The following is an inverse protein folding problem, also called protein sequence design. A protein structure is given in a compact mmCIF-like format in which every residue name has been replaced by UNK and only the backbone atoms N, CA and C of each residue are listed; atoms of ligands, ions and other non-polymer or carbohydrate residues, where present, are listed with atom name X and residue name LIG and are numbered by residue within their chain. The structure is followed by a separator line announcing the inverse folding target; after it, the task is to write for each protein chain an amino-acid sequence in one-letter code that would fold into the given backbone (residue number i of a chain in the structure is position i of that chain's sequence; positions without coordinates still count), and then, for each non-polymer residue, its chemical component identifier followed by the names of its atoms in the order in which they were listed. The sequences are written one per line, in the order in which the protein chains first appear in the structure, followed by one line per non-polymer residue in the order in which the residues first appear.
data_IF_021019233081
#
_entry.id   IF_021019233081
#
_cell.length_a   1.000
_cell.length_b   1.000
_cell.length_c   1.000
_cell.angle_alpha   90.00
_cell.angle_beta   90.00
_cell.angle_gamma   90.00
#
_symmetry.space_group_name_H-M   'P 1'
#
loop_
_entity.id
_entity.type
_entity.pdbx_description
1 polymer ?
#
# COMPACT_ATOMS: atom_id res chain seq x y z
N UNK A 1 -10.10 -8.22 2.48
CA UNK A 1 -9.87 -8.96 3.03
C UNK A 1 -10.94 -9.40 4.09
N UNK A 2 -11.59 -10.28 4.52
CA UNK A 2 -12.51 -10.45 5.32
C UNK A 2 -12.10 -9.59 6.49
N UNK A 3 -11.12 -9.46 7.21
CA UNK A 3 -10.60 -8.84 8.75
C UNK A 3 -10.86 -8.08 7.77
N UNK A 4 -10.48 -6.78 7.34
CA UNK A 4 -10.45 -5.67 6.70
C UNK A 4 -11.65 -5.23 6.83
N UNK A 5 -12.57 -6.08 6.33
CA UNK A 5 -13.90 -4.95 6.78
C UNK A 5 -14.31 -5.22 7.89
N UNK A 6 -14.17 -6.62 8.51
CA UNK A 6 -14.81 -6.50 10.31
C UNK A 6 -14.11 -5.37 10.74
N UNK A 7 -12.92 -5.05 10.74
CA UNK A 7 -12.34 -4.08 11.47
C UNK A 7 -12.64 -2.54 11.08
N UNK A 8 -13.39 -2.56 9.57
CA UNK A 8 -13.92 -1.18 9.55
C UNK A 8 -15.36 -1.14 9.50
N UNK A 9 -16.23 -2.18 9.96
CA UNK A 9 -17.62 -2.16 10.44
C UNK A 9 -17.56 -1.80 11.87
N UNK A 10 -16.32 -2.76 12.73
CA UNK A 10 -16.49 -2.42 13.92
C UNK A 10 -15.98 -0.89 13.62
N UNK A 11 -14.88 0.18 13.40
CA UNK A 11 -15.12 1.59 13.57
C UNK A 11 -16.69 2.39 13.43
N UNK A 12 -17.64 1.80 12.84
CA UNK A 12 -18.22 2.39 12.68
C UNK A 12 -19.52 2.26 13.87
N UNK A 13 -19.05 1.68 15.29
CA UNK A 13 -19.62 1.45 16.10
C UNK A 13 -19.49 2.63 16.91
N UNK A 14 -20.53 3.08 17.91
CA UNK A 14 -20.55 4.50 19.44
C UNK A 14 -19.35 4.35 19.82
N UNK A 15 -18.96 3.20 20.54
CA UNK A 15 -18.18 3.31 21.16
C UNK A 15 -16.61 1.81 20.52
N UNK A 16 -15.86 2.71 20.34
CA UNK A 16 -14.31 1.63 19.56
C UNK A 16 -13.58 1.09 21.10
N UNK A 17 -13.16 0.21 21.11
CA UNK A 17 -12.33 -0.75 22.26
C UNK A 17 -10.86 -0.49 21.37
N UNK A 18 -9.80 0.46 21.79
CA UNK A 18 -8.56 0.59 20.79
C UNK A 18 -7.85 -0.85 21.41
N UNK A 19 -7.50 -1.49 22.03
CA UNK A 19 -6.73 -2.56 22.47
C UNK A 19 -7.42 -3.02 21.85
N UNK A 20 -8.54 -3.74 21.78
CA UNK A 20 -9.05 -4.71 20.66
C UNK A 20 -9.01 -4.71 19.15
N UNK A 21 -8.98 -3.49 19.07
CA UNK A 21 -8.65 -3.24 17.59
C UNK A 21 -7.39 -3.21 17.31
N UNK A 22 -5.94 -2.94 18.25
CA UNK A 22 -5.02 -2.93 17.92
C UNK A 22 -4.55 -4.69 17.93
N UNK A 23 -5.21 -5.35 18.80
CA UNK A 23 -5.07 -6.67 18.60
C UNK A 23 -5.40 -7.37 17.49
N UNK A 24 -6.84 -7.13 16.83
CA UNK A 24 -6.87 -7.47 15.45
C UNK A 24 -5.80 -7.19 14.35
N UNK A 25 -5.33 -5.71 14.15
CA UNK A 25 -4.41 -4.86 13.58
C UNK A 25 -3.21 -6.07 13.43
N UNK A 26 -2.67 -6.13 14.76
CA UNK A 26 -1.45 -6.96 14.82
C UNK A 26 -1.50 -8.66 13.97
N UNK A 27 -2.44 -9.32 14.97
CA UNK A 27 -3.20 -10.33 14.35
C UNK A 27 -3.10 -10.66 12.55
N UNK A 28 -2.96 -9.61 12.23
CA UNK A 28 -2.68 -9.05 10.50
C UNK A 28 -1.33 -9.48 9.90
N UNK A 29 -0.41 -8.70 10.69
CA UNK A 29 0.66 -8.77 10.44
C UNK A 29 1.53 -9.26 9.84
N UNK A 30 1.23 -10.93 10.43
CA UNK A 30 1.44 -12.20 9.59
C UNK A 30 0.54 -13.15 9.04
N UNK A 31 0.09 -12.14 8.20
CA UNK A 31 -1.40 -12.80 7.17
C UNK A 31 -0.60 -12.35 5.67
N UNK A 32 0.03 -13.19 5.36
CA UNK A 32 0.25 -13.11 3.79
C UNK A 32 -0.38 -12.01 3.14
N UNK A 33 0.11 -10.99 2.39
CA UNK A 33 -0.69 -10.25 1.68
C UNK A 33 -1.08 -10.38 0.08
N UNK A 34 -2.43 -10.25 -0.07
CA UNK A 34 -3.02 -10.42 -0.93
C UNK A 34 -2.37 -9.84 -2.07
N UNK A 35 -1.85 -10.75 -3.84
CA UNK A 35 -1.54 -9.79 -4.50
C UNK A 35 -2.26 -8.93 -5.28
N UNK A 36 -3.77 -9.19 -5.40
CA UNK A 36 -5.00 -8.37 -6.04
C UNK A 36 -5.16 -6.97 -4.79
N UNK A 37 -5.18 -7.01 -3.80
CA UNK A 37 -5.34 -6.09 -2.67
C UNK A 37 -4.07 -4.82 -2.89
N UNK A 38 -2.80 -5.61 -2.92
CA UNK A 38 -1.20 -4.90 -2.85
C UNK A 38 -1.57 -3.60 -4.67
N UNK A 39 -1.77 -4.73 -5.64
CA UNK A 39 -2.37 -4.13 -6.78
C UNK A 39 -2.98 -3.03 -7.01
N UNK A 40 -4.46 -3.19 -6.26
CA UNK A 40 -5.07 -1.84 -6.04
C UNK A 40 -5.07 -1.10 -4.98
N UNK A 41 -3.81 -1.37 -3.90
CA UNK A 41 -3.22 -0.11 -3.55
C UNK A 41 -2.25 0.67 -4.34
N UNK A 42 -1.38 0.02 -4.77
CA UNK A 42 -0.76 0.86 -6.21
C UNK A 42 -1.27 1.47 -7.02
N UNK A 43 -2.27 0.96 -7.94
CA UNK A 43 -3.08 1.48 -8.80
C UNK A 43 -3.72 2.62 -8.31
N UNK A 44 -3.95 2.48 -7.18
CA UNK A 44 -4.41 4.06 -6.47
C UNK A 44 -3.73 5.24 -5.66
N UNK A 45 -2.57 4.74 -5.84
CA UNK A 45 -0.81 5.73 -5.70
C UNK A 45 -0.57 5.85 -6.86
N UNK A 46 -0.75 5.16 -7.92
CA UNK A 46 -0.71 5.76 -9.59
C UNK A 46 -1.53 7.15 -9.60
N UNK A 47 -2.72 7.30 -8.70
CA UNK A 47 -3.48 8.20 -9.14
C UNK A 47 -3.22 9.80 -8.91
N UNK A 48 -1.95 9.72 -7.79
CA UNK A 48 -1.31 10.92 -7.77
C UNK A 48 -0.41 11.13 -8.70
N UNK A 49 0.12 10.60 -9.94
CA UNK A 49 0.81 10.44 -10.34
C UNK A 49 0.32 10.83 -11.96
N UNK A 50 -0.86 10.23 -12.14
CA UNK A 50 -1.43 10.21 -13.21
C UNK A 50 -1.73 11.80 -14.15
N UNK A 51 -1.92 12.49 -13.98
CA UNK A 51 -1.78 13.84 -14.30
C UNK A 51 -0.59 14.33 -14.98
N UNK A 52 0.06 13.65 -14.14
CA UNK A 52 1.62 14.98 -14.90
C UNK A 52 2.50 13.81 -15.45
N UNK A 53 2.51 12.42 -15.10
CA UNK A 53 3.38 11.50 -15.44
C UNK A 53 2.82 10.86 -17.19
N UNK A 54 4.36 10.62 -17.62
CA UNK A 54 4.35 10.33 -19.18
C UNK A 54 3.32 8.71 -19.75
N UNK A 55 3.24 8.62 -20.77
CA UNK A 55 2.46 7.26 -21.39
C UNK A 55 3.64 6.21 -21.17
N UNK A 56 4.67 6.07 -21.22
CA UNK A 56 6.10 5.92 -21.02
C UNK A 56 6.11 5.38 -19.89
N UNK A 57 5.94 6.10 -18.63
CA UNK A 57 5.69 5.58 -17.17
C UNK A 57 4.83 4.73 -16.76
N UNK A 58 3.17 5.16 -17.34
CA UNK A 58 2.29 4.74 -17.65
C UNK A 58 2.57 3.22 -17.41
N UNK A 59 3.05 2.90 -18.72
CA UNK A 59 3.20 1.23 -19.55
C UNK A 59 4.24 0.75 -18.79
N UNK A 60 5.00 1.33 -18.31
CA UNK A 60 6.21 1.02 -17.53
C UNK A 60 5.60 0.28 -15.56
N UNK A 61 5.19 1.08 -15.30
CA UNK A 61 3.99 0.55 -13.95
C UNK A 61 3.13 -0.37 -14.44
N UNK A 62 2.49 -0.76 -15.30
CA UNK A 62 1.47 -1.75 -15.69
C UNK A 62 2.04 -2.74 -16.22
N UNK A 63 3.49 -2.89 -16.58
CA UNK A 63 4.35 -3.87 -16.86
C UNK A 63 5.08 -5.07 -15.79
N UNK A 64 5.61 -3.79 -14.75
CA UNK A 64 5.82 -4.32 -13.89
C UNK A 64 4.59 -4.96 -12.62
N UNK A 65 3.54 -4.52 -12.71
CA UNK A 65 2.48 -4.95 -12.18
C UNK A 65 1.64 -6.66 -12.38
N UNK A 66 1.83 -6.14 -13.88
CA UNK A 66 1.32 -7.66 -15.14
C UNK A 66 2.46 -8.33 -14.58
N UNK A 67 3.73 -8.83 -14.30
CA UNK A 67 4.95 -9.61 -13.69
C UNK A 67 4.91 -9.92 -12.17
N UNK A 68 4.73 -8.72 -11.67
CA UNK A 68 4.06 -9.49 -10.04
C UNK A 68 3.18 -10.25 -9.99
N UNK A 69 1.79 -9.97 -11.01
CA UNK A 69 0.64 -10.90 -10.51
C UNK A 69 1.07 -12.18 -11.01
N UNK A 70 1.96 -12.19 -12.20
CA UNK A 70 2.36 -13.45 -12.62
C UNK A 70 3.28 -14.10 -11.63
N UNK A 71 3.95 -13.88 -10.65
CA UNK A 71 5.11 -13.96 -9.95
C UNK A 71 6.27 -13.87 -10.54
N UNK A 72 6.56 -12.76 -11.53
CA UNK A 72 8.02 -12.59 -12.36
C UNK A 72 8.23 -11.21 -11.83
N UNK A 73 7.97 -11.08 -10.68
CA UNK A 73 8.36 -9.35 -9.75
C UNK A 73 7.76 -9.67 -8.40
N UNK A 74 8.36 -9.18 -7.14
CA UNK A 74 8.42 -8.95 -6.10
C UNK A 74 7.72 -7.66 -5.63
N UNK A 75 6.84 -7.51 -4.71
CA UNK A 75 6.68 -6.22 -4.45
C UNK A 75 7.50 -5.49 -4.47
N UNK A 76 8.97 -5.51 -3.96
CA UNK A 76 10.15 -4.45 -3.62
C UNK A 76 10.05 -3.76 -5.46
N UNK A 77 10.04 -4.55 -5.92
CA UNK A 77 10.40 -4.00 -7.46
C UNK A 77 9.42 -2.94 -7.87
N UNK A 78 7.73 -3.54 -7.63
CA UNK A 78 6.70 -2.44 -7.90
C UNK A 78 7.14 -0.99 -6.85
N UNK A 79 7.24 -0.96 -5.69
CA UNK A 79 7.99 0.21 -4.48
C UNK A 79 8.71 0.56 -5.32
N UNK A 80 9.94 0.23 -5.68
CA UNK A 80 11.08 0.65 -6.10
C UNK A 80 10.77 1.53 -7.29
N UNK A 81 9.65 1.24 -8.34
CA UNK A 81 9.16 2.29 -9.55
C UNK A 81 8.59 2.72 -9.01
N UNK A 82 7.91 2.91 -7.88
CA UNK A 82 6.80 3.76 -7.24
C UNK A 82 7.63 5.20 -6.79
N UNK A 83 8.92 4.91 -5.95
CA UNK A 83 10.01 5.58 -5.59
C UNK A 83 10.39 6.50 -6.60
N UNK A 84 10.70 5.77 -7.69
CA UNK A 84 11.45 6.51 -8.48
C UNK A 84 10.41 7.69 -9.46
N UNK A 85 8.82 7.63 -9.48
CA UNK A 85 7.95 8.09 -9.73
C UNK A 85 8.00 9.39 -9.08
N UNK A 86 7.73 9.01 -7.33
CA UNK A 86 7.90 9.88 -6.31
C UNK A 86 8.82 10.94 -6.04
N UNK A 87 10.41 10.71 -6.43
CA UNK A 87 11.63 11.27 -6.86
C UNK A 87 11.22 12.52 -7.88
N UNK A 88 10.40 11.99 -9.26
CA UNK A 88 10.54 12.86 -10.30
C UNK A 88 9.13 14.12 -10.32
N UNK A 89 7.92 13.68 -9.24
CA UNK A 89 6.66 14.11 -9.24
C UNK A 89 6.81 13.97 -7.56
N UNK A 90 7.35 15.05 -6.94
CA UNK A 90 7.17 14.93 -5.56
C UNK A 90 5.93 14.94 -5.19
N UNK A 91 5.26 14.18 -3.97
CA UNK A 91 3.92 14.35 -3.08
C UNK A 91 4.63 14.56 -1.85
N UNK A 92 4.16 15.46 -0.78
CA UNK A 92 4.37 14.92 0.62
C UNK A 92 3.53 14.03 1.14
N UNK A 93 2.75 13.98 0.86
CA UNK A 93 1.45 13.14 1.57
C UNK A 93 1.99 11.31 1.39
N UNK A 94 2.41 10.86 0.04
CA UNK A 94 3.20 9.85 -0.37
C UNK A 94 4.59 9.90 0.57
N UNK A 95 5.55 10.58 0.67
CA UNK A 95 6.68 10.38 0.99
C UNK A 95 6.34 10.38 2.60
N UNK A 96 5.66 10.43 3.12
CA UNK A 96 5.17 10.19 4.62
C UNK A 96 4.53 9.01 4.88
N UNK A 97 4.31 8.29 3.29
CA UNK A 97 3.56 6.89 3.61
C UNK A 97 4.36 6.08 3.91
N UNK A 98 4.37 4.77 5.18
CA UNK A 98 4.26 3.91 5.34
C UNK A 98 4.78 2.76 4.48
N UNK A 99 3.48 2.95 3.64
CA UNK A 99 4.12 1.99 2.40
C UNK A 99 5.39 2.43 1.45
N UNK A 100 5.89 3.32 1.82
CA UNK A 100 6.77 3.67 0.96
C UNK A 100 8.08 3.83 1.68
N UNK A 101 7.94 4.59 3.03
CA UNK A 101 9.11 4.39 3.65
C UNK A 101 9.13 2.84 4.64
N UNK A 102 8.65 2.32 5.13
CA UNK A 102 8.66 1.28 5.79
C UNK A 102 8.06 1.70 7.08
N UNK A 103 7.70 0.57 7.98
CA UNK A 103 7.39 0.97 9.47
C UNK A 103 8.32 1.40 10.06
N UNK A 104 8.45 2.70 10.50
CA UNK A 104 9.22 2.70 11.58
C UNK A 104 8.23 2.34 12.89
N UNK A 105 8.80 1.32 13.69
CA UNK A 105 8.03 0.92 14.98
C UNK A 105 8.08 1.81 16.30
N UNK A 106 7.54 2.54 16.32
CA UNK A 106 7.78 3.11 17.79
C UNK A 106 7.19 2.79 18.50
N UNK A 107 6.07 1.46 18.12
CA UNK A 107 5.79 0.75 19.54
C UNK A 107 6.32 -0.04 20.37
N UNK A 108 7.41 0.33 20.19
CA UNK A 108 8.93 -0.10 21.06
C UNK A 108 9.20 0.92 22.26
N UNK A 109 8.65 1.63 22.26
CA UNK A 109 8.74 3.22 23.34
C UNK A 109 7.81 2.96 24.29
#
# INVERSE_FOLDING_TARGET
HKVYLEIREYLKEKEVDIQFLKEKILNLRDVEESKKDFNNAILHVWGYFKKDASDVEKKGLFCILEKYMTEKANQESVIEYIKVLLKKYPNQYLQESTLLTGEYDETLA
#
